data_IF_537375851097
#
_entry.id   IF_537375851097
#
_cell.length_a   1.000
_cell.length_b   1.000
_cell.length_c   1.000
_cell.angle_alpha   90.00
_cell.angle_beta   90.00
_cell.angle_gamma   90.00
#
_symmetry.space_group_name_H-M   'P 1'
#
loop_
_entity.id
_entity.type
_entity.pdbx_description
1 polymer ?
#
# COMPACT_ATOMS: atom_id res chain seq x y z
N UNK A 1 8.58 -8.12 -14.13
CA UNK A 1 7.27 -8.21 -13.88
C UNK A 1 7.03 -6.84 -13.64
N UNK A 2 5.85 -5.94 -14.36
CA UNK A 2 6.05 -4.76 -15.10
C UNK A 2 5.59 -3.78 -13.67
N UNK A 3 6.68 -3.56 -13.27
CA UNK A 3 5.95 -2.34 -11.91
C UNK A 3 5.42 -1.69 -12.36
N UNK A 4 5.25 -0.83 -13.46
CA UNK A 4 3.64 -0.21 -13.74
C UNK A 4 2.71 -1.08 -13.56
N UNK A 5 2.24 -2.17 -13.52
CA UNK A 5 1.21 -2.65 -12.70
C UNK A 5 0.58 -2.53 -11.37
N UNK A 6 1.93 -3.35 -11.13
CA UNK A 6 1.99 -3.38 -9.31
C UNK A 6 1.63 -1.91 -8.38
N UNK A 7 2.52 -0.88 -9.39
CA UNK A 7 2.48 0.27 -8.88
C UNK A 7 0.74 1.14 -9.28
N UNK A 8 0.58 0.54 -10.17
CA UNK A 8 -1.19 1.04 -10.56
C UNK A 8 -2.46 0.17 -9.23
N UNK A 9 -1.86 -1.01 -8.96
CA UNK A 9 -2.98 -1.40 -7.56
C UNK A 9 -2.70 -0.98 -6.59
N UNK A 10 -1.46 -0.37 -6.02
CA UNK A 10 -1.83 0.65 -4.48
C UNK A 10 -1.54 2.14 -4.94
N UNK A 11 -1.34 2.61 -6.07
CA UNK A 11 -1.74 4.11 -6.06
C UNK A 11 -3.24 3.61 -6.67
N UNK A 12 -4.11 2.51 -6.59
CA UNK A 12 -5.36 2.53 -6.58
C UNK A 12 -5.64 1.91 -5.23
N UNK A 13 -4.73 1.93 -4.33
CA UNK A 13 -5.47 1.75 -2.82
C UNK A 13 -6.51 2.90 -2.27
N UNK A 14 -5.76 3.98 -2.61
CA UNK A 14 -6.57 5.38 -2.72
C UNK A 14 -7.05 5.75 -3.43
N UNK A 15 -7.29 5.20 -4.33
CA UNK A 15 -8.10 4.83 -5.90
C UNK A 15 -9.05 4.20 -6.25
N UNK A 16 -9.34 3.14 -5.60
CA UNK A 16 -10.04 1.65 -5.39
C UNK A 16 -11.57 1.87 -4.44
N UNK A 17 -11.52 3.12 -3.72
CA UNK A 17 -13.11 3.33 -3.42
C UNK A 17 -13.60 3.95 -4.54
N UNK A 18 -13.15 3.70 -5.76
CA UNK A 18 -13.66 4.43 -6.91
C UNK A 18 -13.84 3.75 -8.10
N UNK A 19 -12.89 3.05 -8.46
CA UNK A 19 -13.38 2.10 -10.11
C UNK A 19 -11.93 1.10 -9.89
N UNK A 20 -12.83 0.10 -9.78
CA UNK A 20 -13.41 -1.35 -10.90
C UNK A 20 -13.34 -2.61 -9.91
N UNK A 21 -15.16 -2.90 -9.49
CA UNK A 21 -15.84 -3.23 -9.22
C UNK A 21 -16.28 -3.66 -11.01
N UNK A 22 -16.02 -4.38 -11.83
CA UNK A 22 -15.78 -4.45 -12.73
C UNK A 22 -14.83 -6.08 -13.34
N UNK A 23 -16.35 -6.66 -13.89
CA UNK A 23 -15.87 -8.11 -14.55
C UNK A 23 -14.72 -9.17 -13.75
N UNK A 24 -15.92 -10.33 -13.28
CA UNK A 24 -17.04 -11.48 -13.91
C UNK A 24 -17.74 -12.32 -13.12
N UNK A 25 -19.08 -12.43 -13.56
CA UNK A 25 -19.74 -13.59 -13.42
C UNK A 25 -19.10 -14.85 -12.89
N UNK A 26 -18.56 -15.21 -11.80
CA UNK A 26 -18.11 -16.89 -11.77
C UNK A 26 -19.43 -18.01 -11.77
N UNK A 27 -20.26 -18.06 -12.93
CA UNK A 27 -20.75 -18.88 -12.74
C UNK A 27 -21.29 -19.88 -11.58
N UNK A 28 -21.41 -19.74 -10.66
CA UNK A 28 -22.07 -20.43 -9.07
C UNK A 28 -23.38 -21.06 -9.51
N UNK A 29 -23.29 -22.33 -9.62
CA UNK A 29 -24.71 -22.97 -9.40
C UNK A 29 -25.55 -22.49 -8.45
N UNK A 30 -26.67 -21.61 -8.25
CA UNK A 30 -27.63 -21.38 -7.56
C UNK A 30 -27.93 -20.31 -6.57
N UNK A 31 -27.65 -19.01 -7.43
CA UNK A 31 -27.76 -17.31 -6.71
C UNK A 31 -29.29 -16.99 -7.21
N UNK A 32 -30.04 -16.53 -6.82
CA UNK A 32 -31.00 -16.01 -6.19
C UNK A 32 -30.97 -15.06 -7.56
N UNK A 33 -32.46 -15.10 -8.59
CA UNK A 33 -32.01 -13.96 -9.63
C UNK A 33 -31.88 -12.46 -9.17
N UNK A 34 -32.90 -12.15 -8.35
CA UNK A 34 -33.21 -11.24 -7.59
C UNK A 34 -31.66 -10.94 -6.95
N UNK A 35 -31.15 -11.44 -6.32
CA UNK A 35 -29.80 -11.04 -5.48
C UNK A 35 -28.65 -10.40 -6.56
N UNK A 36 -28.85 -11.11 -7.54
CA UNK A 36 -28.08 -10.77 -8.80
C UNK A 36 -28.31 -9.26 -9.34
N UNK A 37 -30.14 -8.91 -9.92
CA UNK A 37 -30.16 -8.23 -9.97
C UNK A 37 -30.20 -6.65 -8.97
N UNK A 38 -30.13 -6.83 -7.84
CA UNK A 38 -29.58 -5.97 -6.64
C UNK A 38 -27.90 -6.03 -6.95
N UNK A 39 -27.17 -6.60 -7.11
CA UNK A 39 -25.79 -6.48 -7.39
C UNK A 39 -25.78 -5.77 -8.22
N UNK A 40 -26.12 -5.97 -9.78
CA UNK A 40 -25.79 -5.49 -11.36
C UNK A 40 -26.22 -3.67 -10.63
N UNK A 41 -27.30 -3.66 -10.10
CA UNK A 41 -27.90 -2.56 -10.06
C UNK A 41 -27.04 -1.62 -9.08
N UNK A 42 -26.55 -2.18 -8.24
CA UNK A 42 -25.54 -1.40 -7.33
C UNK A 42 -23.97 -0.96 -7.61
N UNK A 43 -23.46 -2.05 -8.47
CA UNK A 43 -22.51 -1.64 -9.30
C UNK A 43 -22.96 -0.55 -10.81
N UNK A 44 -23.54 -0.79 -11.64
CA UNK A 44 -24.46 0.58 -12.23
C UNK A 44 -24.36 1.42 -11.49
N UNK A 45 -25.02 2.34 -10.20
CA UNK A 45 -25.20 3.44 -9.43
C UNK A 45 -23.54 3.81 -8.81
N UNK A 46 -22.79 2.64 -8.21
CA UNK A 46 -21.98 3.15 -7.82
C UNK A 46 -20.86 3.86 -9.03
N UNK A 47 -21.12 3.04 -10.30
CA UNK A 47 -20.32 3.73 -11.17
C UNK A 47 -20.22 4.88 -12.01
N UNK A 48 -21.67 5.42 -11.31
CA UNK A 48 -21.95 6.66 -11.96
C UNK A 48 -22.00 8.02 -10.47
N UNK A 49 -22.62 7.51 -9.75
CA UNK A 49 -22.56 8.19 -8.70
C UNK A 49 -21.98 8.17 -7.49
N UNK A 50 -20.59 7.08 -7.85
CA UNK A 50 -20.10 6.98 -6.34
C UNK A 50 -20.57 6.07 -4.96
N UNK A 51 -19.94 5.46 -4.03
CA UNK A 51 -20.25 4.82 -3.37
C UNK A 51 -21.42 5.63 -2.11
N UNK A 52 -21.35 6.64 -2.31
CA UNK A 52 -22.20 7.18 -1.37
C UNK A 52 -23.16 8.02 -2.05
N UNK A 53 -23.35 7.91 -2.88
CA UNK A 53 -24.53 8.36 -3.99
C UNK A 53 -25.75 8.33 -3.55
N UNK A 54 -26.88 8.64 -4.32
CA UNK A 54 -27.92 9.12 -3.93
C UNK A 54 -28.96 7.39 -4.17
N UNK A 55 -29.46 7.17 -3.31
CA UNK A 55 -30.23 5.75 -4.01
C UNK A 55 -29.42 5.00 -3.22
N UNK A 56 -28.35 4.79 -3.02
CA UNK A 56 -28.18 3.83 -2.57
C UNK A 56 -28.26 3.14 -1.48
N UNK A 57 -28.34 3.26 -0.33
CA UNK A 57 -28.76 3.30 0.51
C UNK A 57 -29.85 2.72 0.80
N UNK A 58 -31.10 2.96 -0.03
CA UNK A 58 -32.15 2.23 0.04
C UNK A 58 -32.18 1.58 -0.71
N UNK A 59 -31.16 1.41 -2.33
CA UNK A 59 -30.83 -0.23 -2.87
C UNK A 59 -30.16 -1.34 -1.72
N UNK A 60 -29.49 -0.71 -0.56
CA UNK A 60 -28.82 -1.70 -0.02
C UNK A 60 -30.03 -2.21 1.03
N UNK A 61 -30.68 -1.40 1.54
CA UNK A 61 -31.66 -1.86 2.67
C UNK A 61 -32.78 -2.90 1.99
N UNK A 62 -32.81 -2.96 0.43
CA UNK A 62 -33.96 -3.57 -0.25
C UNK A 62 -33.26 -4.64 -0.44
N UNK A 63 -31.64 -5.12 -0.70
CA UNK A 63 -30.75 -5.85 -0.97
C UNK A 63 -30.92 -6.78 0.49
N UNK A 64 -30.43 -6.03 1.66
CA UNK A 64 -30.32 -6.79 3.04
C UNK A 64 -31.83 -7.48 3.59
N UNK A 65 -33.08 -7.16 2.82
CA UNK A 65 -34.36 -7.73 3.28
C UNK A 65 -34.21 -9.36 2.73
N UNK A 66 -33.48 -9.70 1.70
CA UNK A 66 -33.51 -10.88 0.47
C UNK A 66 -31.88 -11.51 1.20
N UNK A 67 -31.34 -11.15 1.37
CA UNK A 67 -29.94 -11.74 1.50
C UNK A 67 -29.13 -10.55 2.25
N UNK A 68 -29.53 -11.02 3.46
CA UNK A 68 -28.48 -10.08 4.61
C UNK A 68 -27.40 -10.47 4.93
N UNK A 69 -26.77 -11.48 4.61
CA UNK A 69 -25.56 -12.03 5.11
C UNK A 69 -24.55 -11.80 3.63
N UNK A 70 -25.36 -11.82 1.80
CA UNK A 70 -24.61 -12.10 1.18
C UNK A 70 -23.07 -10.78 1.09
N UNK A 71 -21.85 -11.75 1.02
CA UNK A 71 -20.69 -10.36 0.76
C UNK A 71 -20.71 -9.87 0.42
N UNK A 72 -21.36 -9.66 -1.29
CA UNK A 72 -21.11 -8.29 -1.79
C UNK A 72 -22.20 -7.36 -1.46
N UNK A 73 -23.18 -7.68 -0.64
CA UNK A 73 -23.59 -6.53 0.13
C UNK A 73 -23.37 -6.32 1.37
N UNK A 74 -22.49 -7.43 1.76
CA UNK A 74 -21.46 -6.36 2.90
C UNK A 74 -20.19 -5.72 2.54
N UNK A 75 -19.70 -5.97 1.72
CA UNK A 75 -18.66 -5.45 1.17
C UNK A 75 -19.36 -3.61 0.65
N UNK A 76 -20.43 -4.03 0.00
CA UNK A 76 -21.20 -2.76 -0.38
C UNK A 76 -21.35 -1.98 0.33
N UNK A 77 -22.07 -2.53 2.01
CA UNK A 77 -22.29 -1.54 2.73
C UNK A 77 -20.89 -0.67 3.71
N UNK A 78 -19.97 -1.96 3.94
CA UNK A 78 -18.76 -1.14 4.23
C UNK A 78 -18.16 0.21 2.78
N UNK A 79 -18.39 0.12 1.72
CA UNK A 79 -17.92 0.91 0.89
C UNK A 79 -18.66 2.19 1.14
N UNK A 80 -19.92 2.13 0.98
CA UNK A 80 -20.77 3.24 1.73
C UNK A 80 -20.56 3.61 2.45
N UNK A 81 -20.49 3.54 3.92
CA UNK A 81 -20.56 4.44 5.11
C UNK A 81 -19.01 4.85 5.23
N UNK A 82 -17.98 3.77 4.32
CA UNK A 82 -16.66 4.33 4.49
C UNK A 82 -16.37 5.78 3.82
N UNK A 83 -17.35 5.50 2.46
CA UNK A 83 -17.26 6.65 1.83
C UNK A 83 -17.95 8.06 2.46
N UNK A 84 -18.86 7.24 3.33
CA UNK A 84 -19.97 8.71 3.76
C UNK A 84 -19.36 9.02 5.36
N UNK A 85 -18.36 8.18 5.62
CA UNK A 85 -17.18 8.60 6.72
C UNK A 85 -16.22 9.82 6.59
N UNK A 86 -16.04 10.12 5.48
CA UNK A 86 -15.06 11.20 4.69
C UNK A 86 -15.19 12.31 4.50
N UNK A 87 -14.75 13.36 4.88
CA UNK A 87 -14.89 14.29 4.84
C UNK A 87 -13.32 14.98 4.14
N UNK A 88 -13.06 16.16 3.37
CA UNK A 88 -11.99 16.83 3.61
C UNK A 88 -11.39 17.88 3.52
N UNK A 89 -10.46 18.54 3.92
CA UNK A 89 -9.85 20.20 4.42
C UNK A 89 -8.90 20.17 3.87
N UNK A 90 -8.71 21.47 3.43
CA UNK A 90 -7.78 22.00 3.10
C UNK A 90 -6.87 22.58 4.32
N UNK A 91 -5.46 21.95 4.81
CA UNK A 91 -4.72 22.25 5.98
C UNK A 91 -3.25 22.87 5.25
N UNK A 92 -2.74 23.85 6.31
CA UNK A 92 -1.65 24.90 6.57
C UNK A 92 -0.94 23.47 6.58
N UNK A 93 0.34 23.25 6.38
CA UNK A 93 1.35 22.37 7.37
C UNK A 93 2.66 23.19 6.83
N UNK A 94 3.59 23.18 7.54
CA UNK A 94 5.51 24.02 7.06
C UNK A 94 6.27 23.19 6.58
N UNK A 95 5.92 21.74 6.14
CA UNK A 95 6.27 20.90 5.77
C UNK A 95 6.00 20.95 3.97
N UNK A 96 6.99 20.31 3.33
CA UNK A 96 6.81 20.55 2.14
C UNK A 96 6.36 19.49 1.97
N UNK A 97 6.13 18.28 2.27
CA UNK A 97 5.57 17.18 2.09
C UNK A 97 4.86 16.16 2.81
N UNK A 98 3.69 15.74 2.97
CA UNK A 98 2.96 15.35 4.16
C UNK A 98 2.19 13.99 3.62
N UNK A 99 2.44 12.87 4.27
CA UNK A 99 1.63 11.93 4.01
C UNK A 99 2.18 11.08 2.55
N UNK A 100 3.17 11.57 2.01
CA UNK A 100 4.18 10.83 0.59
C UNK A 100 3.96 12.08 -0.15
N UNK A 101 2.71 12.77 -0.50
CA UNK A 101 2.01 13.97 -1.53
C UNK A 101 3.05 15.41 -1.11
N UNK A 102 3.21 15.93 -2.67
CA UNK A 102 3.28 17.38 -2.51
C UNK A 102 2.03 18.11 -2.45
N UNK A 103 2.54 19.57 -2.12
CA UNK A 103 1.51 20.40 -1.40
C UNK A 103 0.46 20.41 -2.80
N UNK A 104 -1.26 21.10 -2.68
CA UNK A 104 -1.57 21.53 -3.60
C UNK A 104 -1.75 23.07 -4.39
N UNK A 105 -1.07 23.46 -3.16
CA UNK A 105 -0.97 25.10 -2.99
C UNK A 105 0.39 25.44 -2.22
N UNK A 106 1.34 26.23 -2.55
CA UNK A 106 1.96 26.76 -1.48
C UNK A 106 2.00 28.46 -2.03
N UNK A 107 2.21 29.32 -0.66
CA UNK A 107 1.48 30.42 -0.67
C UNK A 107 2.98 31.17 0.40
N UNK A 108 3.11 32.21 0.26
CA UNK A 108 4.19 33.23 1.44
C UNK A 108 3.25 34.02 2.21
N UNK A 109 3.76 33.68 3.75
CA UNK A 109 3.43 34.57 4.43
C UNK A 109 3.71 35.74 4.76
N UNK A 110 3.38 36.35 5.82
CA UNK A 110 3.70 37.87 5.94
C UNK A 110 5.41 37.93 6.09
N UNK A 111 6.10 36.91 6.63
CA UNK A 111 7.13 37.09 6.69
C UNK A 111 8.24 36.59 5.35
N UNK A 112 7.21 35.88 4.01
CA UNK A 112 7.87 35.50 2.97
C UNK A 112 8.31 34.03 3.39
N UNK A 113 8.23 33.57 4.29
CA UNK A 113 8.45 31.86 4.59
C UNK A 113 6.89 30.99 3.33
N UNK A 114 7.69 29.75 2.82
CA UNK A 114 6.61 28.96 2.60
C UNK A 114 5.45 28.48 3.21
N UNK A 115 4.19 28.59 3.25
CA UNK A 115 3.35 27.85 3.86
C UNK A 115 2.67 27.03 2.51
N UNK A 116 2.82 25.89 3.40
CA UNK A 116 2.04 24.93 2.24
C UNK A 116 0.81 23.96 2.77
N UNK A 117 -0.28 24.00 1.39
CA UNK A 117 -1.39 23.75 1.90
C UNK A 117 -1.61 21.95 1.35
N UNK A 118 -2.44 21.04 2.19
CA UNK A 118 -2.40 20.17 1.54
C UNK A 118 -3.96 19.68 1.74
N UNK A 119 -4.70 18.57 0.85
CA UNK A 119 -5.81 18.17 1.19
C UNK A 119 -5.29 17.63 2.11
N UNK A 120 -6.35 17.55 3.37
CA UNK A 120 -6.72 16.35 4.27
C UNK A 120 -7.88 15.35 4.56
N UNK A 121 -8.08 14.01 4.47
CA UNK A 121 -9.31 13.38 4.83
C UNK A 121 -9.23 13.36 6.73
N UNK A 122 -10.61 13.63 6.95
CA UNK A 122 -10.87 13.51 8.09
C UNK A 122 -12.12 12.44 8.03
N UNK A 123 -12.48 11.56 9.49
CA UNK A 123 -13.20 10.47 9.20
C UNK A 123 -13.87 10.73 10.76
N UNK A 124 -15.47 10.95 10.13
CA UNK A 124 -16.59 10.17 11.73
C UNK A 124 -16.57 9.32 11.67
N UNK A 125 -16.03 8.97 13.19
CA UNK A 125 -15.61 7.92 14.13
C UNK A 125 -16.66 6.35 14.18
N UNK A 126 -17.84 7.43 13.60
CA UNK A 126 -19.00 6.53 14.11
C UNK A 126 -19.54 5.96 12.60
N UNK A 127 -19.45 6.36 11.38
CA UNK A 127 -19.83 6.32 10.33
C UNK A 127 -18.68 5.06 10.04
N UNK A 128 -17.32 5.64 10.46
CA UNK A 128 -16.21 4.59 10.19
C UNK A 128 -15.88 3.10 10.39
N UNK A 129 -16.34 3.30 12.03
CA UNK A 129 -17.04 2.33 12.94
C UNK A 129 -18.19 0.89 12.32
N UNK A 130 -19.21 1.62 11.69
CA UNK A 130 -20.11 1.11 10.77
C UNK A 130 -20.07 0.72 9.60
N UNK A 131 -18.61 0.74 9.07
CA UNK A 131 -17.91 0.72 8.08
C UNK A 131 -17.39 -0.73 8.36
N UNK A 132 -16.35 -1.07 9.09
CA UNK A 132 -15.33 -1.82 9.60
C UNK A 132 -16.53 -2.88 9.93
N UNK A 133 -17.17 -2.77 10.57
CA UNK A 133 -18.42 -3.85 11.43
C UNK A 133 -18.72 -5.23 10.20
N UNK A 134 -19.50 -3.89 9.06
CA UNK A 134 -19.71 -5.02 7.97
C UNK A 134 -18.87 -5.77 6.82
N UNK A 135 -17.41 -5.10 7.18
CA UNK A 135 -16.24 -6.07 6.59
C UNK A 135 -16.02 -6.72 7.26
N UNK A 136 -15.95 -6.46 8.53
CA UNK A 136 -15.27 -7.49 9.73
C UNK A 136 -16.88 -9.03 9.61
N UNK A 137 -17.46 -8.61 9.56
CA UNK A 137 -18.64 -9.28 8.55
C UNK A 137 -18.59 -10.81 7.55
N UNK A 138 -17.99 -9.44 6.00
CA UNK A 138 -18.06 -10.28 5.20
C UNK A 138 -16.65 -11.40 5.06
N UNK A 139 -15.69 -10.48 6.21
CA UNK A 139 -14.26 -11.36 6.68
C UNK A 139 -14.89 -12.84 7.13
N UNK A 140 -15.69 -12.82 8.27
CA UNK A 140 -15.90 -14.04 8.71
C UNK A 140 -16.86 -14.64 7.42
N UNK A 141 -17.51 -14.26 6.65
CA UNK A 141 -18.22 -15.32 6.29
C UNK A 141 -17.47 -15.59 4.94
N UNK A 142 -16.71 -15.50 4.49
CA UNK A 142 -15.57 -15.95 3.48
C UNK A 142 -14.04 -16.10 4.33
N UNK A 143 -13.41 -16.71 5.14
CA UNK A 143 -12.16 -16.37 5.77
C UNK A 143 -10.81 -16.33 5.15
N UNK A 144 -11.12 -17.25 3.25
CA UNK A 144 -9.98 -17.46 2.28
C UNK A 144 -10.01 -16.53 1.89
N UNK A 145 -11.26 -15.36 1.47
CA UNK A 145 -10.91 -14.41 0.97
C UNK A 145 -9.63 -13.07 0.76
N UNK A 146 -8.49 -13.08 0.68
CA UNK A 146 -7.42 -12.20 0.72
C UNK A 146 -7.69 -10.86 0.11
N UNK A 147 -8.41 -10.41 -0.99
CA UNK A 147 -9.20 -9.14 -1.30
C UNK A 147 -10.03 -8.60 -0.19
N UNK A 148 -10.58 -8.92 0.81
CA UNK A 148 -11.25 -8.85 1.74
C UNK A 148 -10.57 -8.12 3.21
N UNK A 149 -9.47 -8.68 3.30
CA UNK A 149 -8.58 -8.85 4.29
C UNK A 149 -7.24 -7.22 3.91
N UNK A 150 -7.24 -7.65 2.82
CA UNK A 150 -6.50 -6.57 1.90
C UNK A 150 -7.33 -4.57 2.13
N UNK A 151 -8.70 -5.23 1.85
CA UNK A 151 -9.71 -4.15 2.08
C UNK A 151 -9.43 -3.33 3.50
N UNK A 152 -9.46 -4.00 4.38
CA UNK A 152 -9.43 -4.03 6.15
C UNK A 152 -8.24 -3.26 6.61
N UNK A 153 -6.99 -3.83 5.99
CA UNK A 153 -5.53 -3.28 6.22
C UNK A 153 -5.74 -1.43 5.33
N UNK A 154 -6.27 -1.37 4.28
CA UNK A 154 -6.19 -0.13 3.82
C UNK A 154 -6.84 0.86 4.31
N UNK A 155 -8.25 0.41 4.80
CA UNK A 155 -9.19 1.37 5.49
C UNK A 155 -8.69 1.23 6.94
N UNK A 156 -7.68 0.71 7.49
CA UNK A 156 -7.00 1.28 8.74
C UNK A 156 -5.59 2.02 8.39
N UNK A 157 -5.12 1.60 7.40
CA UNK A 157 -3.57 2.37 7.16
C UNK A 157 -4.31 3.74 6.45
N UNK A 158 -5.40 4.49 5.92
CA UNK A 158 -6.13 5.14 5.43
C UNK A 158 -6.44 6.08 6.80
N UNK A 159 -7.42 5.14 7.55
CA UNK A 159 -7.64 6.02 9.07
C UNK A 159 -6.59 6.33 10.01
N UNK A 160 -5.67 5.47 10.52
CA UNK A 160 -4.66 6.29 10.93
C UNK A 160 -3.34 7.37 10.90
N UNK A 161 -3.29 7.10 9.29
CA UNK A 161 -2.52 8.24 8.38
C UNK A 161 -0.96 8.29 9.27
N UNK A 162 -0.21 9.11 10.02
CA UNK A 162 0.78 9.16 10.09
C UNK A 162 1.12 7.69 11.44
N UNK A 163 0.32 7.58 11.85
CA UNK A 163 0.33 6.18 13.19
C UNK A 163 -0.12 5.02 13.02
N UNK A 164 0.30 4.27 12.08
CA UNK A 164 -0.44 3.16 11.68
C UNK A 164 -0.27 1.73 12.29
N UNK A 165 -0.69 2.06 13.93
CA UNK A 165 -0.84 1.00 14.75
C UNK A 165 -1.39 0.01 14.75
N UNK A 166 -2.62 0.22 14.16
CA UNK A 166 -4.05 -1.25 14.04
C UNK A 166 -3.53 -1.55 12.34
N UNK A 167 -3.34 -0.74 11.70
CA UNK A 167 -2.80 -1.37 10.41
C UNK A 167 -1.14 -2.47 10.78
N UNK A 168 -0.67 -1.88 11.03
CA UNK A 168 0.17 -2.93 11.64
C UNK A 168 0.23 -4.18 12.46
N UNK A 169 -0.57 -4.11 13.19
CA UNK A 169 -1.05 -5.29 13.99
C UNK A 169 -1.75 -5.93 13.44
N UNK A 170 -2.87 -5.83 12.71
CA UNK A 170 -3.56 -6.36 12.32
C UNK A 170 -2.24 -7.20 10.47
N UNK A 171 -1.57 -6.30 10.05
CA UNK A 171 -1.14 -6.66 8.89
C UNK A 171 -0.03 -7.89 9.53
N UNK A 172 0.77 -7.39 10.16
CA UNK A 172 1.62 -8.46 11.25
C UNK A 172 0.65 -10.06 11.61
N UNK A 173 -0.80 -9.76 12.13
CA UNK A 173 -1.25 -11.19 12.10
C UNK A 173 -1.80 -11.71 10.74
N UNK A 174 -2.11 -11.11 9.98
CA UNK A 174 -2.36 -12.00 8.41
C UNK A 174 -1.36 -12.31 7.42
N UNK A 175 0.16 -11.82 7.90
CA UNK A 175 1.30 -12.41 7.67
C UNK A 175 1.61 -13.83 8.28
N UNK A 176 1.10 -14.02 9.92
CA UNK A 176 1.02 -15.13 10.52
C UNK A 176 0.02 -16.29 10.01
N UNK A 177 -1.16 -15.86 9.80
CA UNK A 177 -1.90 -16.25 9.29
C UNK A 177 -1.87 -16.75 7.88
N UNK A 178 -1.08 -16.02 6.84
CA UNK A 178 -0.87 -16.32 5.63
C UNK A 178 0.09 -17.94 6.03
N UNK A 179 0.83 -17.70 6.56
CA UNK A 179 2.01 -19.23 7.04
C UNK A 179 1.29 -20.51 7.26
N UNK A 180 0.44 -20.30 8.68
CA UNK A 180 -0.81 -20.96 8.65
C UNK A 180 -1.51 -21.53 8.17
N UNK A 181 -1.92 -21.03 6.99
CA UNK A 181 -2.42 -21.33 6.10
C UNK A 181 -2.32 -22.07 4.37
N UNK A 182 -0.97 -21.72 4.52
CA UNK A 182 0.11 -21.90 3.47
C UNK A 182 -0.21 -21.40 2.24
N UNK A 183 -0.24 -20.37 2.22
CA UNK A 183 -1.11 -19.53 1.32
C UNK A 183 -1.91 -19.53 0.68
N UNK A 184 -2.95 -20.47 1.29
CA UNK A 184 -4.31 -20.86 0.26
C UNK A 184 -5.23 -20.17 0.59
N UNK A 185 -5.08 -18.51 -0.43
CA UNK A 185 -6.24 -17.44 0.14
C UNK A 185 -6.86 -17.33 -1.68
N UNK A 186 -8.07 -17.04 -1.36
CA UNK A 186 -8.60 -16.59 -2.42
C UNK A 186 -8.58 -15.09 -3.48
N UNK A 187 -8.17 -14.51 -4.05
CA UNK A 187 -8.51 -13.72 -4.72
C UNK A 187 -9.26 -13.70 -5.78
N UNK A 188 -10.34 -12.68 -6.21
CA UNK A 188 -11.42 -12.56 -7.12
C UNK A 188 -10.74 -12.12 -8.41
N UNK A 189 -10.43 -12.89 -9.63
CA UNK A 189 -10.16 -12.34 -10.76
C UNK A 189 -8.75 -12.52 -10.84
N UNK A 190 -7.86 -12.89 -9.77
CA UNK A 190 -6.36 -13.37 -10.02
C UNK A 190 -5.98 -14.60 -9.45
N UNK A 191 -4.98 -15.41 -10.29
CA UNK A 191 -4.38 -16.11 -9.77
C UNK A 191 -3.25 -16.02 -8.55
N UNK A 192 -3.17 -16.62 -7.67
CA UNK A 192 -2.15 -16.50 -6.53
C UNK A 192 -1.03 -17.50 -7.05
N UNK A 193 0.17 -16.84 -6.70
CA UNK A 193 1.37 -17.04 -7.01
C UNK A 193 2.11 -17.18 -5.54
N UNK A 194 3.03 -18.00 -5.50
CA UNK A 194 3.96 -18.23 -4.90
C UNK A 194 4.44 -16.74 -4.06
N UNK A 195 4.32 -15.72 -4.76
CA UNK A 195 5.28 -14.64 -4.24
C UNK A 195 3.90 -13.35 -4.13
N UNK A 196 2.77 -13.67 -4.61
CA UNK A 196 1.63 -12.53 -4.37
C UNK A 196 1.30 -11.77 -3.06
N UNK A 197 1.06 -12.74 -2.01
CA UNK A 197 1.53 -12.37 -0.51
C UNK A 197 2.41 -11.69 -0.38
N UNK A 198 3.70 -12.08 -0.94
CA UNK A 198 4.85 -11.27 -0.32
C UNK A 198 4.69 -9.48 -1.27
N UNK A 199 4.44 -9.76 -2.39
CA UNK A 199 4.26 -8.53 -3.22
C UNK A 199 3.68 -7.57 -2.68
N UNK A 200 2.12 -7.93 -2.30
CA UNK A 200 1.27 -7.04 -1.60
C UNK A 200 1.56 -6.83 -0.32
N UNK A 201 1.91 -7.28 0.62
CA UNK A 201 2.56 -6.83 1.70
C UNK A 201 3.37 -5.74 1.92
N UNK A 202 4.42 -5.69 0.43
CA UNK A 202 5.55 -5.35 0.28
C UNK A 202 5.05 -3.88 -0.40
N UNK A 203 3.78 -3.53 -0.86
CA UNK A 203 3.74 -2.20 -1.09
C UNK A 203 2.88 -1.45 0.62
N UNK A 204 2.02 -2.77 1.36
CA UNK A 204 1.54 -1.95 2.59
C UNK A 204 3.57 -1.37 3.28
N UNK A 205 4.66 -2.24 3.10
CA UNK A 205 5.64 -2.10 3.91
C UNK A 205 6.21 0.11 3.03
N UNK A 206 6.23 0.12 1.93
CA UNK A 206 6.34 0.81 0.78
C UNK A 206 5.40 2.35 1.33
N UNK A 207 3.92 1.68 1.44
CA UNK A 207 2.98 2.81 2.01
C UNK A 207 3.72 3.95 3.29
N UNK A 208 4.24 3.11 4.30
CA UNK A 208 4.38 3.07 5.50
C UNK A 208 5.62 3.75 5.15
N UNK A 209 6.78 4.11 4.63
CA UNK A 209 7.76 4.41 4.32
C UNK A 209 7.28 5.57 3.36
N UNK A 210 6.56 5.95 2.75
CA UNK A 210 6.11 6.80 1.92
C UNK A 210 5.44 8.57 2.98
N UNK A 211 4.94 7.56 3.90
CA UNK A 211 4.22 8.70 4.49
C UNK A 211 5.10 9.59 5.42
N UNK A 212 6.40 9.22 5.98
CA UNK A 212 7.44 9.84 6.29
C UNK A 212 7.28 10.02 7.57
N UNK A 213 6.58 9.25 8.42
CA UNK A 213 6.60 9.99 10.33
C UNK A 213 7.85 8.99 10.83
N UNK A 214 7.73 9.34 12.00
CA UNK A 214 8.56 8.55 12.83
C UNK A 214 7.71 7.29 13.36
N UNK A 215 6.62 7.09 13.79
CA UNK A 215 6.07 5.87 13.79
C UNK A 215 5.73 5.03 12.11
N UNK A 216 4.79 5.85 11.03
CA UNK A 216 5.12 5.21 9.81
C UNK A 216 6.80 4.42 9.53
N UNK A 217 7.78 4.83 9.70
CA UNK A 217 8.66 4.49 9.90
C UNK A 217 9.39 3.31 10.54
N UNK A 218 8.47 3.26 11.72
CA UNK A 218 8.69 2.22 12.71
C UNK A 218 8.17 0.57 12.19
N UNK A 219 6.79 0.97 11.84
CA UNK A 219 5.49 0.40 11.04
C UNK A 219 6.49 -0.58 9.37
N UNK A 220 6.88 0.55 8.83
CA UNK A 220 7.70 -0.09 7.54
C UNK A 220 8.73 -1.39 8.24
N UNK A 221 9.78 -0.91 9.03
CA UNK A 221 10.60 -1.46 9.70
C UNK A 221 9.76 -3.22 10.18
N UNK A 222 9.13 -2.35 11.03
CA UNK A 222 8.77 -4.05 12.15
C UNK A 222 8.14 -5.38 11.03
N UNK A 223 7.05 -4.33 9.70
CA UNK A 223 6.61 -5.21 9.12
C UNK A 223 7.14 -5.66 8.00
N UNK A 224 8.52 -5.50 7.64
CA UNK A 224 9.82 -5.93 7.06
C UNK A 224 10.72 -7.07 7.84
N UNK A 225 10.60 -6.91 9.17
CA UNK A 225 10.92 -7.53 10.32
C UNK A 225 10.20 -8.52 9.83
N UNK A 226 9.25 -8.78 10.44
CA UNK A 226 7.91 -9.99 10.51
C UNK A 226 7.93 -10.67 9.55
N UNK A 227 7.97 -9.96 8.09
CA UNK A 227 8.25 -11.13 6.96
C UNK A 227 9.71 -11.38 6.92
N UNK A 228 10.83 -11.08 7.31
CA UNK A 228 11.85 -11.73 7.40
C UNK A 228 12.20 -13.02 8.05
N UNK A 229 11.22 -13.02 9.39
CA UNK A 229 10.76 -14.33 10.10
C UNK A 229 10.19 -15.21 9.39
N UNK A 230 9.87 -15.15 8.19
CA UNK A 230 9.55 -16.42 7.88
C UNK A 230 10.02 -16.62 6.57
N UNK A 231 10.43 -15.57 5.91
CA UNK A 231 11.30 -15.91 4.38
C UNK A 231 12.53 -14.52 4.41
N UNK A 232 13.27 -15.63 5.19
CA UNK A 232 14.85 -15.24 5.79
C UNK A 232 15.64 -14.97 4.56
N UNK A 233 15.27 -15.31 3.40
CA UNK A 233 15.96 -14.80 2.29
C UNK A 233 15.66 -14.20 1.10
N UNK A 234 14.32 -13.66 1.36
CA UNK A 234 13.36 -12.50 0.62
C UNK A 234 14.42 -10.99 0.70
N UNK A 235 14.43 -10.67 -0.55
CA UNK A 235 15.75 -9.91 -0.68
C UNK A 235 14.87 -8.64 -0.56
N UNK A 236 13.94 -8.15 -1.16
CA UNK A 236 12.33 -7.16 -0.61
C UNK A 236 13.02 -6.65 0.80
N UNK A 237 12.60 -7.44 1.43
CA UNK A 237 12.78 -6.99 3.34
C UNK A 237 13.91 -6.53 3.59
N UNK A 238 14.93 -7.44 3.13
CA UNK A 238 15.99 -7.01 3.15
C UNK A 238 16.75 -5.94 3.07
N UNK A 239 16.12 -5.15 2.17
CA UNK A 239 16.39 -4.24 1.32
C UNK A 239 16.00 -3.03 2.14
N UNK A 240 14.09 -3.58 2.21
CA UNK A 240 13.70 -2.50 3.73
C UNK A 240 14.37 -2.21 4.55
N UNK A 241 14.46 -3.30 5.23
CA UNK A 241 15.78 -2.72 6.83
C UNK A 241 16.72 -2.22 6.17
N UNK A 242 17.25 -2.01 5.44
CA UNK A 242 18.67 -1.54 4.88
C UNK A 242 18.18 -0.24 4.41
N UNK A 243 16.92 0.00 3.89
CA UNK A 243 16.44 1.23 3.74
C UNK A 243 15.97 2.41 4.88
N UNK A 244 15.31 1.39 5.99
CA UNK A 244 14.78 2.37 7.43
C UNK A 244 16.47 2.80 8.24
N UNK A 245 17.34 2.45 8.33
CA UNK A 245 18.75 2.42 8.72
C UNK A 245 19.36 3.37 8.08
N UNK A 246 19.29 3.59 6.54
CA UNK A 246 19.85 4.61 5.87
C UNK A 246 18.96 5.93 6.13
N UNK A 247 17.36 5.67 6.23
CA UNK A 247 16.99 7.22 5.88
C UNK A 247 16.18 7.45 7.50
N UNK A 248 15.32 6.53 8.53
CA UNK A 248 15.11 6.91 9.86
C UNK A 248 16.28 7.08 10.56
N UNK A 249 17.11 6.00 10.56
CA UNK A 249 18.25 5.84 11.59
C UNK A 249 19.56 6.95 11.36
N UNK A 250 19.77 7.22 10.20
CA UNK A 250 20.98 7.88 9.12
C UNK A 250 21.64 6.90 9.39
N UNK A 251 22.18 5.61 9.78
CA UNK A 251 23.26 4.49 10.29
C UNK A 251 23.57 4.35 8.10
N UNK A 252 24.38 4.76 8.19
CA UNK A 252 25.35 4.64 6.60
C UNK A 252 25.53 2.88 6.82
N UNK A 253 26.22 2.90 7.94
CA UNK A 253 27.41 1.78 8.47
C UNK A 253 26.27 0.09 8.43
N UNK A 254 25.06 0.61 8.81
CA UNK A 254 24.41 -0.82 9.21
C UNK A 254 23.57 -0.82 7.98
N UNK A 255 23.06 -0.04 7.07
CA UNK A 255 22.61 0.17 6.18
C UNK A 255 23.04 -0.90 5.07
N UNK A 256 24.60 -0.64 4.37
CA UNK A 256 25.62 -0.85 4.41
C UNK A 256 25.57 -2.70 4.28
N UNK A 257 25.92 -2.91 5.57
CA UNK A 257 25.43 -3.86 6.13
C UNK A 257 24.50 -5.43 5.22
N UNK A 258 23.56 -4.65 5.35
CA UNK A 258 21.67 -5.56 4.79
C UNK A 258 22.29 -5.52 3.12
N UNK A 259 22.24 -4.00 2.81
CA UNK A 259 22.57 -4.26 0.87
C UNK A 259 23.91 -5.14 0.58
N UNK A 260 24.71 -5.49 1.30
CA UNK A 260 25.80 -6.65 1.13
C UNK A 260 25.19 -7.48 1.37
N UNK A 261 24.14 -8.16 2.25
CA UNK A 261 23.26 -9.32 2.02
C UNK A 261 22.54 -9.91 0.99
N UNK A 262 21.90 -8.35 0.94
CA UNK A 262 21.26 -8.81 -0.57
C UNK A 262 21.97 -9.08 -1.89
N UNK A 263 23.21 -8.10 -2.36
CA UNK A 263 23.87 -8.33 -3.07
C UNK A 263 24.63 -9.86 -3.44
N UNK A 264 24.71 -10.45 -2.04
CA UNK A 264 25.18 -11.82 -2.14
C UNK A 264 24.02 -12.43 -2.66
N UNK A 265 22.38 -12.84 -2.16
CA UNK A 265 22.17 -13.49 -2.87
C UNK A 265 21.24 -12.85 -4.35
N UNK A 266 20.92 -11.52 -4.35
CA UNK A 266 20.88 -11.01 -5.85
C UNK A 266 21.37 -10.09 -6.21
N UNK A 267 23.33 -10.30 -7.02
CA UNK A 267 23.96 -9.58 -7.06
C UNK A 267 23.67 -8.12 -8.09
N UNK A 268 22.11 -8.26 -8.68
CA UNK A 268 21.72 -7.35 -9.67
C UNK A 268 20.84 -6.05 -9.24
N UNK A 269 20.62 -6.76 -7.69
CA UNK A 269 19.42 -5.90 -6.84
C UNK A 269 19.74 -4.66 -7.13
N UNK A 270 18.36 -3.95 -7.61
CA UNK A 270 18.74 -2.37 -8.07
C UNK A 270 18.72 -1.42 -6.96
N UNK A 271 17.75 -2.14 -6.00
CA UNK A 271 17.46 -0.73 -4.60
C UNK A 271 19.21 -1.30 -4.11
N UNK A 272 19.31 -1.96 -3.60
CA UNK A 272 20.82 -2.44 -2.71
C UNK A 272 22.05 -1.55 -3.23
N UNK A 273 22.40 -1.55 -4.85
CA UNK A 273 23.11 -0.93 -5.35
C UNK A 273 23.03 0.62 -5.71
N UNK A 274 21.87 0.75 -5.89
CA UNK A 274 21.90 2.46 -5.74
C UNK A 274 21.79 3.22 -4.79
N UNK A 275 21.41 2.28 -3.58
CA UNK A 275 21.70 2.76 -2.22
C UNK A 275 22.33 2.83 -1.66
N UNK A 276 23.58 1.66 -2.03
CA UNK A 276 24.80 1.34 -1.58
C UNK A 276 25.81 2.60 -2.62
N UNK A 277 25.26 3.46 -3.64
CA UNK A 277 25.99 4.60 -4.66
C UNK A 277 25.90 5.88 -3.53
N UNK A 278 25.00 6.51 -3.12
CA UNK A 278 24.13 6.75 -2.01
C UNK A 278 24.79 7.56 -0.60
N UNK A 279 24.93 5.89 -0.72
CA UNK A 279 25.98 5.61 0.91
C UNK A 279 27.30 6.22 0.72
N UNK A 280 27.72 5.72 -0.39
CA UNK A 280 29.46 6.03 -1.03
C UNK A 280 29.42 7.53 -1.30
N UNK A 281 28.47 8.03 -1.94
CA UNK A 281 28.68 9.75 -1.64
C UNK A 281 28.66 10.33 -0.50
N UNK A 282 27.50 10.19 0.40
CA UNK A 282 27.47 10.82 1.69
C UNK A 282 28.82 10.88 1.95
N UNK A 283 29.62 9.21 2.04
CA UNK A 283 30.76 9.23 2.96
C UNK A 283 31.70 10.00 2.07
N UNK A 284 31.72 10.63 0.91
CA UNK A 284 32.66 10.79 0.36
C UNK A 284 33.96 9.54 -0.36
N UNK A 285 33.65 8.88 -0.28
CA UNK A 285 34.28 7.42 -0.34
C UNK A 285 34.17 6.48 -2.01
N UNK A 286 35.13 7.06 -2.76
CA UNK A 286 35.25 6.79 -4.24
C UNK A 286 35.61 5.52 -4.50
N UNK A 287 36.29 5.29 -3.76
CA UNK A 287 36.60 3.55 -4.01
C UNK A 287 35.25 2.62 -3.91
N UNK A 288 34.15 3.29 -2.84
CA UNK A 288 33.39 2.52 -2.37
C UNK A 288 32.30 2.75 -4.07
N UNK A 289 32.47 3.96 -4.32
CA UNK A 289 31.67 4.53 -4.98
C UNK A 289 31.56 4.13 -6.74
N UNK A 290 32.98 3.89 -6.67
CA UNK A 290 33.05 3.26 -8.16
C UNK A 290 32.96 1.85 -8.15
N UNK A 291 32.71 0.95 -7.07
CA UNK A 291 32.19 -0.17 -6.94
C UNK A 291 31.23 -0.22 -7.43
N UNK A 292 29.81 0.37 -6.59
CA UNK A 292 28.83 0.29 -6.84
C UNK A 292 28.33 0.79 -7.92
N UNK A 293 28.85 1.74 -8.70
CA UNK A 293 28.79 2.53 -9.68
C UNK A 293 28.92 1.68 -10.93
N UNK A 294 30.04 0.66 -11.12
CA UNK A 294 30.56 -0.37 -11.75
C UNK A 294 29.20 -1.39 -12.14
N UNK A 295 28.76 -1.59 -10.85
CA UNK A 295 27.46 -2.73 -10.84
C UNK A 295 26.25 -2.07 -11.65
N UNK A 296 25.60 -0.58 -11.03
CA UNK A 296 24.60 -0.05 -11.62
C UNK A 296 24.42 0.21 -12.96
N UNK A 297 25.81 0.63 -13.75
CA UNK A 297 25.91 0.14 -14.93
C UNK A 297 25.77 -0.78 -15.59
N UNK A 298 25.62 -1.98 -14.89
CA UNK A 298 24.98 -3.16 -15.07
C UNK A 298 24.08 -3.60 -14.93
N UNK A 299 23.21 -3.03 -14.30
CA UNK A 299 22.18 -3.91 -14.08
C UNK A 299 20.52 -2.35 -14.69
N UNK A 300 20.80 -1.23 -15.46
CA UNK A 300 20.20 -0.16 -15.44
C UNK A 300 20.40 -0.40 -17.21
N UNK A 301 19.67 0.90 -17.51
CA UNK A 301 19.84 0.90 -18.89
C UNK A 301 19.28 2.48 -18.99
N UNK A 302 19.43 3.26 -20.31
CA UNK A 302 18.98 4.58 -20.49
C UNK A 302 19.86 5.77 -19.92
N UNK A 303 18.81 6.26 -19.57
CA UNK A 303 19.53 8.01 -19.11
C UNK A 303 20.17 7.39 -17.31
N UNK A 304 20.47 6.51 -16.62
CA UNK A 304 20.82 6.26 -15.54
C UNK A 304 21.78 5.31 -16.07
N UNK A 305 21.94 4.53 -16.91
CA UNK A 305 23.63 4.33 -16.85
C UNK A 305 24.20 4.61 -18.00
N UNK A 306 23.53 5.82 -18.27
CA UNK A 306 24.32 7.18 -18.93
C UNK A 306 25.20 7.77 -17.93
N UNK A 307 24.14 8.07 -16.91
CA UNK A 307 24.94 9.29 -15.74
C UNK A 307 25.89 7.80 -14.94
N UNK A 308 25.47 6.91 -14.64
CA UNK A 308 26.48 6.32 -13.99
C UNK A 308 27.84 5.54 -14.42
N UNK A 309 27.87 5.83 -15.88
CA UNK A 309 28.94 5.50 -16.79
C UNK A 309 29.86 7.20 -16.99
N UNK A 310 29.30 8.47 -17.06
CA UNK A 310 29.57 9.50 -16.47
C UNK A 310 30.21 9.65 -15.48
N UNK A 311 29.34 9.36 -14.41
CA UNK A 311 30.32 9.88 -13.37
C UNK A 311 31.67 8.90 -13.13
N UNK A 312 31.59 7.90 -13.14
CA UNK A 312 32.37 6.49 -13.29
C UNK A 312 33.47 6.82 -13.66
N UNK A 313 33.44 7.80 -15.26
CA UNK A 313 34.90 8.21 -16.01
C UNK A 313 35.61 9.52 -15.08
N UNK A 314 34.57 10.46 -13.88
CA UNK A 314 34.99 11.50 -13.43
C UNK A 314 35.77 11.17 -12.34
N UNK A 315 35.48 9.84 -11.45
CA UNK A 315 36.08 9.63 -10.69
C UNK A 315 37.56 8.76 -10.76
#
# INVERSE_FOLDING_TARGET
>A
MDIKLLKTAVAAAAMFMSFHFGMMAQDTPDKNPQVEEYARRYDLLVSRLGPDGVGIETLLDNWAEIAPDDIRLLTARFSYYFAKSQSTEVVPKAQKKFMGAAPVLTLKDSTGADVNYFQEVFYNDSLYSLSMKYLDKAVRADSDRLDLRFMKATALVSYEKESPDMALAYLSKLVDENVLVEGKWEYPGAEMTPSFFQDAIQEYCYTFFNIGSEGSYKAFFDLSEKMLGYYPDATVFMDNVGSYYLVAEDDSATALKYYKKVLKINPEDYTAIKNSVLIARKQKNTKLEKKYLAMLVKCTDGAEKLAAETRLKAL
#
